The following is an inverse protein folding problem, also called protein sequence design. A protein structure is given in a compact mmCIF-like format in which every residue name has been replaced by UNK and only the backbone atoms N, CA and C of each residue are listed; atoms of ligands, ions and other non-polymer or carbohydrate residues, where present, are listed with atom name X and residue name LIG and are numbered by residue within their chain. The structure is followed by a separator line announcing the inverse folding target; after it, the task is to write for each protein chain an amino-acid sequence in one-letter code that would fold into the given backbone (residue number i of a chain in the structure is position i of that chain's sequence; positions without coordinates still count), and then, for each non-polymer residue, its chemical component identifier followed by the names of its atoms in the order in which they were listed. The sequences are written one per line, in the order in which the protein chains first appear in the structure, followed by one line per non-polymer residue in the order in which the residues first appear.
data_IF_317592615875
#
_entry.id   IF_317592615875
#
_cell.length_a   1.000
_cell.length_b   1.000
_cell.length_c   1.000
_cell.angle_alpha   90.00
_cell.angle_beta   90.00
_cell.angle_gamma   90.00
#
_symmetry.space_group_name_H-M   'P 1'
#
loop_
_entity.id
_entity.type
_entity.pdbx_description
1 polymer ?
#
# COMPACT_ATOMS: atom_id res chain seq x y z
N UNK A 1 1.29 -14.95 -19.56
CA UNK A 1 0.52 -13.38 -19.51
C UNK A 1 1.14 -13.51 -17.63
N UNK A 2 1.96 -12.07 -17.68
CA UNK A 2 2.63 -12.27 -16.19
C UNK A 2 1.57 -11.49 -15.35
N UNK A 3 0.99 -12.01 -14.70
CA UNK A 3 0.53 -11.70 -13.13
C UNK A 3 1.10 -11.49 -12.61
N UNK A 4 1.90 -10.22 -12.21
CA UNK A 4 2.21 -9.21 -11.57
C UNK A 4 1.45 -9.14 -10.32
N UNK A 5 2.59 -10.12 -9.12
CA UNK A 5 2.29 -10.41 -7.83
C UNK A 5 2.94 -8.47 -7.44
N UNK A 6 1.75 -7.94 -6.61
CA UNK A 6 2.48 -6.95 -5.33
C UNK A 6 2.05 -7.20 -4.04
N UNK A 7 2.67 -6.53 -3.24
CA UNK A 7 2.57 -6.80 -2.20
C UNK A 7 2.22 -5.66 -0.99
N UNK A 8 1.18 -6.14 -0.03
CA UNK A 8 0.33 -4.97 0.64
C UNK A 8 0.39 -5.25 1.82
N UNK A 9 0.23 -4.18 2.62
CA UNK A 9 0.25 -4.51 3.83
C UNK A 9 -1.12 -4.40 5.09
N UNK A 10 -1.27 -5.64 5.83
CA UNK A 10 -2.68 -5.41 6.71
C UNK A 10 -2.66 -5.56 7.87
N UNK A 11 -3.30 -4.62 8.59
CA UNK A 11 -2.99 -4.49 10.21
C UNK A 11 -4.12 -5.73 10.57
N UNK A 12 -3.47 -6.79 11.40
CA UNK A 12 -3.78 -7.84 11.99
C UNK A 12 -5.00 -7.42 13.20
N UNK A 13 -4.84 -6.05 13.60
CA UNK A 13 -5.67 -5.29 14.66
C UNK A 13 -7.27 -5.22 14.31
N UNK A 14 -7.31 -4.65 12.95
CA UNK A 14 -8.61 -4.54 12.75
C UNK A 14 -8.62 -4.67 11.28
N UNK A 15 -7.85 -5.48 10.27
CA UNK A 15 -8.18 -6.14 9.02
C UNK A 15 -8.09 -5.01 8.17
N UNK A 16 -7.70 -3.68 8.11
CA UNK A 16 -7.63 -2.34 7.52
C UNK A 16 -6.13 -2.71 6.94
N UNK A 17 -5.72 -2.29 5.08
CA UNK A 17 -4.74 -2.01 4.49
C UNK A 17 -4.26 -0.62 5.16
N UNK A 18 -2.72 -0.40 5.12
CA UNK A 18 -1.93 0.48 4.77
C UNK A 18 -2.54 1.54 3.61
N UNK A 19 -2.57 2.68 4.19
CA UNK A 19 -2.69 3.70 3.22
C UNK A 19 -1.79 4.61 2.80
N UNK A 20 -1.16 5.42 1.89
CA UNK A 20 -0.70 6.15 1.46
C UNK A 20 -2.23 7.74 1.38
N UNK A 21 -1.92 8.61 2.32
CA UNK A 21 -2.58 9.70 1.89
C UNK A 21 -1.91 11.10 1.55
N UNK A 22 -2.46 11.35 0.60
CA UNK A 22 -1.33 12.84 -0.11
C UNK A 22 -1.25 13.79 0.99
N UNK A 23 -0.47 14.75 1.16
CA UNK A 23 -0.85 15.60 1.64
C UNK A 23 -1.63 16.74 1.94
N UNK A 24 -1.99 17.74 2.73
CA UNK A 24 -3.07 18.43 2.76
C UNK A 24 -3.27 19.28 1.54
N UNK A 25 -3.57 19.77 0.37
CA UNK A 25 -3.35 20.62 -0.12
C UNK A 25 -2.80 19.86 -1.16
N UNK A 26 -2.60 18.73 -1.97
CA UNK A 26 -2.74 18.25 -3.06
C UNK A 26 -4.68 18.28 -3.55
N UNK A 27 -4.72 18.48 -5.27
CA UNK A 27 -6.05 17.97 -5.88
C UNK A 27 -6.78 16.99 -5.21
N UNK A 28 -5.98 15.74 -4.62
CA UNK A 28 -5.92 14.34 -4.10
C UNK A 28 -5.88 14.31 -2.67
N UNK A 29 -6.30 15.59 -1.79
CA UNK A 29 -5.85 15.78 -0.21
C UNK A 29 -7.48 14.99 0.32
N UNK A 30 -7.14 13.96 1.22
CA UNK A 30 -8.28 13.38 1.25
C UNK A 30 -8.80 12.00 0.98
N UNK A 31 -7.80 11.68 -0.25
CA UNK A 31 -7.85 10.05 -1.17
C UNK A 31 -7.28 9.42 -0.60
N UNK A 32 -7.76 8.09 -0.38
CA UNK A 32 -7.19 6.80 0.09
C UNK A 32 -6.45 6.68 -1.26
N UNK A 33 -5.07 6.13 -0.55
CA UNK A 33 -4.32 5.33 -2.09
C UNK A 33 -4.03 4.05 -1.40
N UNK A 34 -4.03 3.18 -1.73
CA UNK A 34 -3.43 1.14 -1.32
C UNK A 34 -2.24 1.42 -1.75
N UNK A 35 -1.03 1.14 0.00
CA UNK A 35 0.20 1.47 -0.32
C UNK A 35 0.92 0.08 -0.61
N UNK A 36 1.69 -0.31 -1.86
CA UNK A 36 1.98 -1.37 -2.69
C UNK A 36 3.58 -1.58 -2.61
N UNK A 37 3.86 -2.56 -2.93
CA UNK A 37 5.30 -3.04 -2.63
C UNK A 37 5.73 -3.90 -3.76
N UNK A 38 6.86 -3.52 -4.48
CA UNK A 38 6.69 -4.48 -5.60
C UNK A 38 7.33 -6.14 -5.31
N UNK A 39 8.56 -5.81 -4.09
CA UNK A 39 9.06 -7.24 -3.17
C UNK A 39 8.19 -7.27 -2.10
N UNK A 40 8.34 -8.70 -1.27
CA UNK A 40 7.76 -8.93 0.02
C UNK A 40 8.40 -8.32 0.60
N UNK A 41 10.19 -8.40 0.72
CA UNK A 41 11.20 -7.85 1.29
C UNK A 41 11.13 -6.15 1.70
N UNK A 42 10.54 -5.44 0.52
CA UNK A 42 10.64 -3.98 0.53
C UNK A 42 9.27 -3.54 1.82
N UNK A 43 8.07 -4.35 1.40
CA UNK A 43 7.60 -4.26 2.40
C UNK A 43 7.61 -4.27 4.13
N UNK A 44 8.37 -5.34 3.92
CA UNK A 44 8.99 -5.74 5.82
C UNK A 44 9.97 -4.51 6.21
N UNK A 45 10.99 -3.97 4.64
CA UNK A 45 11.96 -3.20 5.03
C UNK A 45 11.19 -1.57 5.35
N UNK A 46 10.49 -1.49 4.63
CA UNK A 46 9.20 -0.15 5.22
C UNK A 46 8.79 -0.61 6.41
N UNK A 47 7.89 -0.98 6.63
CA UNK A 47 7.26 -1.72 8.28
C UNK A 47 8.32 -1.30 9.05
N UNK A 48 9.50 -2.22 8.94
CA UNK A 48 11.24 -1.92 10.16
C UNK A 48 11.08 -1.10 10.15
N UNK A 49 11.88 0.27 8.66
CA UNK A 49 11.65 1.70 9.05
C UNK A 49 11.17 2.45 9.61
N UNK A 50 9.78 2.57 9.37
CA UNK A 50 8.93 3.49 9.39
C UNK A 50 7.78 3.38 10.69
N UNK A 51 7.52 2.03 11.20
CA UNK A 51 6.85 1.31 12.41
C UNK A 51 7.22 0.29 12.76
N UNK A 52 8.66 -0.03 13.29
CA UNK A 52 9.03 -1.03 13.98
C UNK A 52 8.20 -1.61 15.52
N UNK A 53 7.80 -0.63 16.22
CA UNK A 53 7.34 -0.64 16.99
C UNK A 53 5.45 -1.31 17.17
N UNK A 54 5.27 -1.68 15.83
CA UNK A 54 4.00 -1.70 15.28
C UNK A 54 4.29 -2.98 14.46
N UNK A 55 5.10 -3.32 14.07
CA UNK A 55 5.39 -4.18 12.97
C UNK A 55 4.45 -5.64 13.19
N UNK A 56 4.46 -6.16 14.68
CA UNK A 56 4.22 -7.39 14.48
C UNK A 56 2.67 -7.33 14.46
N UNK A 57 1.73 -6.04 14.39
CA UNK A 57 0.66 -5.70 14.68
C UNK A 57 0.16 -5.41 12.91
N UNK A 58 1.40 -5.84 11.76
CA UNK A 58 0.83 -5.58 10.78
C UNK A 58 1.16 -7.55 9.99
N UNK A 59 0.90 -7.62 9.04
CA UNK A 59 1.19 -8.74 8.29
C UNK A 59 1.30 -8.09 6.30
N UNK A 60 2.53 -8.75 6.28
CA UNK A 60 2.36 -8.85 4.30
C UNK A 60 1.78 -9.60 3.86
N UNK A 61 0.61 -9.04 2.58
CA UNK A 61 -0.03 -10.08 1.52
C UNK A 61 0.09 -10.12 0.40
N UNK A 62 0.34 -11.07 -0.52
CA UNK A 62 0.56 -11.13 -1.84
C UNK A 62 -0.72 -10.86 -2.50
N UNK A 63 -1.12 -9.57 -3.55
CA UNK A 63 -2.40 -9.85 -4.17
C UNK A 63 -2.18 -9.56 -5.67
N UNK A 64 -2.68 -10.38 -6.20
CA UNK A 64 -2.38 -10.58 -7.43
C UNK A 64 -3.29 -8.74 -8.62
N UNK A 65 -2.42 -8.64 -9.44
CA UNK A 65 -3.13 -7.32 -10.45
C UNK A 65 -4.71 -7.35 -10.62
N UNK A 66 -4.82 -9.22 -10.96
CA UNK A 66 -6.29 -9.42 -10.79
C UNK A 66 -7.68 -8.77 -9.91
N UNK A 67 -6.77 -9.45 -8.68
CA UNK A 67 -7.29 -9.32 -7.48
C UNK A 67 -7.11 -7.26 -6.72
N UNK A 68 -5.83 -7.22 -7.11
CA UNK A 68 -5.79 -5.24 -7.26
C UNK A 68 -7.52 -4.39 -7.13
N UNK A 69 -7.69 -4.77 -8.68
CA UNK A 69 -9.48 -3.55 -8.70
C UNK A 69 -10.43 -3.96 -7.67
N UNK A 70 -10.84 -5.14 -7.63
CA UNK A 70 -11.60 -5.81 -6.98
C UNK A 70 -11.64 -5.41 -4.98
N UNK A 71 -9.94 -5.28 -4.36
CA UNK A 71 -9.61 -4.36 -3.36
C UNK A 71 -10.14 -3.39 -3.49
N UNK A 72 -9.59 -2.48 -4.34
CA UNK A 72 -9.50 -1.27 -4.63
C UNK A 72 -11.19 -0.50 -4.19
N UNK A 73 -11.97 -1.02 -5.30
CA UNK A 73 -13.52 -1.09 -5.52
C UNK A 73 -14.29 -1.30 -3.59
N UNK A 74 -13.65 -2.74 -3.40
CA UNK A 74 -14.03 -3.03 -2.11
C UNK A 74 -13.97 -2.06 -1.27
N UNK A 75 -13.20 -1.21 -0.86
CA UNK A 75 -12.88 -0.14 0.35
C UNK A 75 -12.61 0.77 0.32
N UNK A 76 -13.26 1.56 -1.26
CA UNK A 76 -13.18 2.88 -1.93
C UNK A 76 -11.96 3.47 -2.09
N UNK A 77 -10.83 3.04 -1.94
CA UNK A 77 -9.64 3.65 -2.16
C UNK A 77 -9.38 4.30 -3.72
N UNK A 78 -9.00 5.23 -4.20
CA UNK A 78 -8.76 6.39 -5.17
C UNK A 78 -8.06 5.40 -6.22
N UNK A 79 -6.95 5.07 -5.52
CA UNK A 79 -5.99 4.52 -6.36
C UNK A 79 -4.67 3.54 -5.66
N UNK A 80 -3.51 3.73 -6.29
CA UNK A 80 -2.41 2.70 -5.49
C UNK A 80 -1.17 3.37 -5.30
N UNK A 81 -0.69 3.52 -4.03
CA UNK A 81 0.61 4.47 -4.07
C UNK A 81 1.96 3.14 -4.17
N UNK A 82 2.33 3.49 -5.05
CA UNK A 82 3.75 2.12 -4.74
C UNK A 82 5.22 2.73 -4.31
N UNK A 83 5.49 2.18 -3.65
CA UNK A 83 6.93 2.42 -3.01
C UNK A 83 7.94 2.28 -3.54
N UNK A 84 8.64 3.10 -3.99
CA UNK A 84 9.75 3.10 -4.90
C UNK A 84 11.21 2.74 -4.21
N UNK A 85 11.29 3.22 -3.47
CA UNK A 85 12.05 2.75 -2.32
C UNK A 85 11.44 3.11 -0.57
N UNK A 86 11.86 2.09 -0.21
CA UNK A 86 11.46 1.72 1.08
C UNK A 86 12.14 2.78 2.69
N UNK A 87 13.60 3.16 2.16
CA UNK A 87 14.06 3.95 3.13
C UNK A 87 13.94 5.45 3.06
N UNK A 88 13.99 5.66 2.33
CA UNK A 88 13.33 6.98 1.66
C UNK A 88 11.99 7.02 0.92
N UNK A 89 10.90 7.17 1.36
CA UNK A 89 9.66 6.79 1.22
C UNK A 89 9.10 7.75 -0.26
N UNK A 90 9.59 7.29 -1.25
CA UNK A 90 9.23 8.26 -2.42
C UNK A 90 7.82 7.03 -2.76
N UNK A 91 7.17 7.53 -3.22
CA UNK A 91 5.46 7.01 -3.49
C UNK A 91 5.14 7.41 -4.80
N UNK A 92 4.67 6.89 -5.62
CA UNK A 92 4.23 6.83 -6.97
C UNK A 92 3.06 6.85 -7.00
N UNK A 93 2.32 8.14 -7.24
CA UNK A 93 0.59 8.00 -7.27
C UNK A 93 0.01 7.17 -8.00
N UNK A 94 -0.99 6.23 -8.04
CA UNK A 94 -1.34 6.08 -9.90
C UNK A 94 -2.90 5.78 -9.31
N UNK A 95 -4.12 6.11 -10.05
CA UNK A 95 -5.58 7.31 -9.72
C UNK A 95 -5.97 6.21 -10.65
N UNK A 96 -7.20 5.55 -9.78
CA UNK A 96 -8.14 4.16 -10.54
C UNK A 96 -9.16 4.83 -10.94
N UNK A 97 -8.87 6.01 -12.24
CA UNK A 97 -9.64 6.43 -12.86
C UNK A 97 -9.62 6.95 -14.15
#
# INVERSE_FOLDING_TARGET
MFTQIHYVILSRRNGRYLVAQPKAGSPEAGAGYLLMFREHFDALSYLNTHGADLADQFSVESVSGSQLKNLLERWGFVGVGVVQDPLVPQIEFFSYK
#
